data_IF_529068354377
#
_entry.id   IF_529068354377
#
_cell.length_a   1.000
_cell.length_b   1.000
_cell.length_c   1.000
_cell.angle_alpha   90.00
_cell.angle_beta   90.00
_cell.angle_gamma   90.00
#
_symmetry.space_group_name_H-M   'P 1'
#
loop_
_entity.id
_entity.type
_entity.pdbx_description
1 polymer ?
#
# COMPACT_ATOMS: atom_id res chain seq x y z
N UNK A 1 14.59 -25.35 3.20
CA UNK A 1 14.61 -24.69 2.08
C UNK A 1 15.85 -24.83 0.64
N UNK A 2 16.91 -24.88 0.84
CA UNK A 2 18.17 -24.64 0.15
C UNK A 2 17.87 -26.22 -1.12
N UNK A 3 17.23 -27.00 -0.75
CA UNK A 3 17.15 -28.30 -1.51
C UNK A 3 16.13 -27.91 -2.50
N UNK A 4 15.09 -27.32 -2.61
CA UNK A 4 14.25 -26.73 -3.92
C UNK A 4 15.20 -25.90 -4.54
N UNK A 5 16.07 -25.13 -4.65
CA UNK A 5 16.80 -24.82 -5.44
C UNK A 5 18.17 -25.68 -6.00
N UNK A 6 18.74 -26.16 -5.31
CA UNK A 6 19.30 -27.48 -6.00
C UNK A 6 18.73 -28.40 -6.73
N UNK A 7 17.41 -29.06 -6.82
CA UNK A 7 16.53 -29.46 -7.53
C UNK A 7 16.34 -28.76 -8.70
N UNK A 8 16.48 -27.52 -9.10
CA UNK A 8 15.62 -26.52 -9.67
C UNK A 8 14.54 -26.22 -9.89
N UNK A 9 13.63 -26.63 -9.06
CA UNK A 9 12.31 -26.46 -8.10
C UNK A 9 12.15 -24.77 -7.76
N UNK A 10 13.13 -23.81 -7.60
CA UNK A 10 13.09 -22.84 -7.21
C UNK A 10 14.02 -21.90 -7.79
N UNK A 11 14.01 -20.58 -8.12
CA UNK A 11 14.69 -19.74 -8.41
C UNK A 11 15.63 -19.51 -6.95
N UNK A 12 16.74 -19.38 -7.00
CA UNK A 12 18.15 -18.68 -6.02
C UNK A 12 17.67 -16.98 -5.28
N UNK A 13 17.00 -16.71 -6.44
CA UNK A 13 16.47 -15.36 -5.73
C UNK A 13 15.13 -15.17 -5.08
N UNK A 14 14.19 -16.13 -4.93
CA UNK A 14 13.63 -16.24 -3.72
C UNK A 14 13.37 -17.23 -2.57
N UNK A 15 14.93 -17.57 -2.53
CA UNK A 15 15.44 -17.81 -1.04
C UNK A 15 15.95 -16.14 -0.33
N UNK A 16 16.21 -14.96 -0.76
CA UNK A 16 16.00 -13.77 -0.14
C UNK A 16 15.40 -13.68 0.89
N UNK A 17 15.79 -12.97 2.05
CA UNK A 17 14.70 -12.61 2.30
C UNK A 17 14.15 -11.81 2.39
N UNK A 18 12.68 -11.81 2.50
CA UNK A 18 11.89 -11.32 2.03
C UNK A 18 11.93 -9.75 2.85
N UNK A 19 12.26 -8.16 2.57
CA UNK A 19 12.11 -7.20 3.13
C UNK A 19 11.10 -7.12 4.24
N UNK A 20 11.48 -6.37 5.26
CA UNK A 20 10.56 -6.05 6.28
C UNK A 20 8.88 -5.86 6.11
N UNK A 21 7.89 -6.71 6.36
CA UNK A 21 6.72 -6.12 6.33
C UNK A 21 6.18 -4.63 7.28
N UNK A 22 6.61 -3.94 6.31
CA UNK A 22 5.98 -2.39 7.07
C UNK A 22 5.05 -2.59 8.03
N UNK A 23 4.79 -1.65 9.03
CA UNK A 23 4.13 -1.95 10.34
C UNK A 23 2.80 -1.73 9.77
N UNK A 24 1.93 -2.74 10.04
CA UNK A 24 0.29 -3.32 9.01
C UNK A 24 -0.57 -1.90 8.95
N UNK A 25 -0.45 -1.01 8.41
CA UNK A 25 -1.55 0.28 7.92
C UNK A 25 -2.32 0.09 7.01
N UNK A 26 -3.12 -0.79 7.69
CA UNK A 26 -4.21 -1.33 6.48
C UNK A 26 -4.90 0.14 6.10
N UNK A 27 -4.72 1.31 6.33
CA UNK A 27 -5.34 1.98 5.90
C UNK A 27 -4.18 2.97 4.61
N UNK A 28 -3.09 2.59 5.07
CA UNK A 28 -2.28 2.58 3.68
C UNK A 28 -2.00 1.66 2.83
N UNK A 29 -2.39 0.42 3.14
CA UNK A 29 -2.76 -0.61 2.08
C UNK A 29 -4.45 -0.52 1.70
N UNK A 30 -5.05 0.46 2.21
CA UNK A 30 -6.45 0.24 1.35
C UNK A 30 -5.99 1.68 0.38
N UNK A 31 -5.56 2.33 0.98
CA UNK A 31 -5.47 3.82 -0.12
C UNK A 31 -4.57 3.18 -1.21
N UNK A 32 -3.03 2.59 -1.08
CA UNK A 32 -2.35 2.21 -2.48
C UNK A 32 -3.43 1.60 -2.88
N UNK A 33 -4.18 0.35 -2.44
CA UNK A 33 -5.13 -0.38 -3.74
C UNK A 33 -5.93 0.85 -4.41
N UNK A 34 -6.72 1.59 -3.76
CA UNK A 34 -7.86 2.48 -4.70
C UNK A 34 -7.07 3.13 -5.79
N UNK A 35 -5.54 3.76 -5.39
CA UNK A 35 -4.74 4.60 -6.17
C UNK A 35 -4.43 4.01 -7.52
N UNK A 36 -3.33 2.59 -7.08
CA UNK A 36 -2.98 1.77 -8.23
C UNK A 36 -4.07 1.29 -8.89
N UNK A 37 -5.83 1.38 -8.67
CA UNK A 37 -6.68 0.54 -9.30
C UNK A 37 -7.32 1.42 -10.19
N UNK A 38 -7.06 3.20 -9.65
CA UNK A 38 -7.89 3.98 -10.27
C UNK A 38 -6.52 5.54 -10.31
N UNK A 39 -5.33 5.04 -11.34
CA UNK A 39 -4.68 6.40 -11.10
C UNK A 39 -4.92 7.44 -11.58
N UNK A 40 -6.47 8.06 -12.32
CA UNK A 40 -6.76 9.43 -12.77
C UNK A 40 -7.60 9.98 -11.63
N UNK A 41 -7.52 9.16 -10.61
CA UNK A 41 -8.66 9.69 -9.55
C UNK A 41 -7.77 10.37 -8.76
N UNK A 42 -8.23 11.93 -8.45
CA UNK A 42 -7.23 12.89 -7.83
C UNK A 42 -7.36 12.85 -6.34
N UNK A 43 -6.72 13.25 -5.35
CA UNK A 43 -6.40 12.84 -4.16
C UNK A 43 -7.68 13.31 -3.69
N UNK A 44 -8.45 14.12 -3.75
CA UNK A 44 -10.09 14.48 -3.41
C UNK A 44 -11.30 13.68 -3.63
N UNK A 45 -10.71 12.65 -4.40
CA UNK A 45 -11.89 12.02 -4.98
C UNK A 45 -11.36 10.96 -4.10
N UNK A 46 -10.55 10.35 -4.18
CA UNK A 46 -9.85 9.12 -3.08
C UNK A 46 -10.66 9.18 -1.46
N UNK A 47 -9.91 10.58 -1.05
CA UNK A 47 -10.42 11.05 0.01
C UNK A 47 -11.97 10.66 -0.10
N UNK A 48 -12.47 11.61 -0.89
CA UNK A 48 -14.61 10.82 -0.64
C UNK A 48 -15.19 9.39 -0.59
N UNK A 49 -14.08 8.86 -1.75
CA UNK A 49 -14.03 7.08 -1.54
C UNK A 49 -14.57 6.75 -0.10
N UNK A 50 -13.13 7.06 0.86
CA UNK A 50 -12.71 6.95 1.81
C UNK A 50 -13.96 6.68 2.93
N UNK A 51 -14.50 8.16 2.65
CA UNK A 51 -15.89 8.71 3.65
C UNK A 51 -17.03 8.20 3.19
N UNK A 52 -17.22 7.67 1.77
CA UNK A 52 -18.17 7.09 1.34
C UNK A 52 -17.94 5.70 1.81
N UNK A 53 -17.04 4.78 2.13
CA UNK A 53 -16.79 3.74 2.75
C UNK A 53 -16.55 3.42 4.43
N UNK A 54 -17.01 4.54 5.07
CA UNK A 54 -17.21 5.05 6.23
C UNK A 54 -15.91 4.52 6.99
N UNK A 55 -14.58 5.07 6.39
CA UNK A 55 -13.22 4.73 6.72
C UNK A 55 -12.74 5.78 7.68
N UNK A 56 -12.24 5.26 8.78
CA UNK A 56 -11.96 6.50 9.59
C UNK A 56 -10.77 6.91 9.34
N UNK A 57 -10.48 8.15 9.78
CA UNK A 57 -8.66 8.91 9.34
C UNK A 57 -8.00 7.76 10.67
N UNK A 58 -6.48 8.27 9.92
CA UNK A 58 -5.81 7.88 11.50
C UNK A 58 -6.02 8.59 12.97
N UNK A 59 -6.32 9.51 12.79
CA UNK A 59 -6.58 10.32 13.91
C UNK A 59 -8.58 9.59 14.36
N UNK A 60 -8.73 8.97 13.89
CA UNK A 60 -10.87 8.89 14.40
C UNK A 60 -11.54 9.28 14.03
N UNK A 61 -11.52 10.61 12.79
CA UNK A 61 -12.26 11.71 12.47
C UNK A 61 -12.73 10.75 10.76
N UNK A 62 -13.99 11.84 10.71
CA UNK A 62 -14.85 11.00 9.97
C UNK A 62 -14.43 11.70 8.60
N UNK A 63 -13.82 12.75 8.51
CA UNK A 63 -13.63 13.72 7.41
C UNK A 63 -12.38 13.64 6.94
N UNK A 64 -11.97 13.16 5.64
CA UNK A 64 -10.94 12.71 5.22
C UNK A 64 -10.39 14.23 3.73
N UNK A 65 -9.22 14.59 4.65
CA UNK A 65 -8.51 15.14 4.21
C UNK A 65 -7.89 15.07 2.91
N UNK A 66 -7.38 15.43 1.33
CA UNK A 66 -6.37 15.15 0.10
C UNK A 66 -4.68 15.16 0.62
N UNK A 67 -4.19 15.96 1.89
CA UNK A 67 -3.44 15.91 2.68
C UNK A 67 -2.82 14.39 3.09
N UNK A 68 -3.89 14.03 3.71
CA UNK A 68 -3.48 12.65 4.77
C UNK A 68 -3.97 11.49 3.74
N UNK A 69 -4.55 11.51 2.22
CA UNK A 69 -4.70 10.41 1.16
C UNK A 69 -3.21 10.86 0.49
N UNK A 70 -2.57 12.00 0.36
CA UNK A 70 -0.70 12.00 -0.09
C UNK A 70 -0.09 11.42 1.10
N UNK A 71 -0.09 11.97 1.99
CA UNK A 71 0.99 11.06 3.12
C UNK A 71 0.50 9.63 3.24
N UNK A 72 -0.53 9.11 3.17
CA UNK A 72 -0.43 7.58 2.69
C UNK A 72 0.19 7.17 1.36
N UNK A 73 -0.27 7.78 0.36
CA UNK A 73 0.59 7.08 -0.98
C UNK A 73 2.00 7.53 -0.90
N UNK A 74 2.69 8.43 -0.31
CA UNK A 74 4.07 8.94 -0.56
C UNK A 74 4.25 7.80 0.59
N UNK A 75 3.94 7.78 2.15
CA UNK A 75 4.46 6.43 2.83
C UNK A 75 4.60 5.08 1.67
N UNK A 76 3.09 4.80 1.29
CA UNK A 76 3.51 3.71 0.44
C UNK A 76 4.77 3.77 -0.63
N UNK A 77 4.45 4.80 -1.11
CA UNK A 77 6.02 4.76 -2.76
C UNK A 77 7.12 4.51 -1.17
N UNK A 78 7.35 4.77 -0.35
CA UNK A 78 8.33 4.79 0.36
C UNK A 78 8.74 3.49 1.21
N UNK A 79 7.59 2.44 1.37
CA UNK A 79 8.05 1.40 1.35
C UNK A 79 7.73 0.34 0.58
N UNK A 80 8.24 0.64 -0.48
CA UNK A 80 7.61 -0.50 -2.15
C UNK A 80 6.62 -0.88 -2.24
N UNK A 81 5.17 -0.07 -1.71
CA UNK A 81 3.94 -1.26 -1.28
C UNK A 81 3.33 -0.74 -2.77
N UNK A 82 3.61 0.57 -3.35
CA UNK A 82 3.21 1.60 -4.64
C UNK A 82 4.60 1.46 -5.38
N UNK A 83 4.14 1.09 -6.64
CA UNK A 83 5.74 1.72 -7.45
C UNK A 83 5.22 2.97 -7.58
N UNK A 84 7.12 3.69 -7.68
CA UNK A 84 6.71 4.79 -8.77
C UNK A 84 7.18 4.68 -9.57
N UNK A 85 5.68 5.23 -10.31
CA UNK A 85 5.84 5.73 -11.60
C UNK A 85 7.21 7.22 -11.98
#
# INVERSE_FOLDING_TARGET
MKWLVAEGMADKDLLRKSPPRPPEDRLMTLVAGIHSSNPELTLREIASQLERLHERTPRGGTKWASSSVKNLIDRAKRTGLLEVA
#
